data_IF_741329051410
#
_entry.id   IF_741329051410
#
_cell.length_a   1.000
_cell.length_b   1.000
_cell.length_c   1.000
_cell.angle_alpha   90.00
_cell.angle_beta   90.00
_cell.angle_gamma   90.00
#
_symmetry.space_group_name_H-M   'P 1'
#
loop_
_entity.id
_entity.type
_entity.pdbx_description
1 polymer ?
#
# COMPACT_ATOMS: atom_id res chain seq x y z
N UNK A 1 -17.51 -6.36 -17.15
CA UNK A 1 -17.21 -5.84 -16.35
C UNK A 1 -16.09 -5.21 -16.14
N UNK A 2 -15.60 -3.83 -15.53
CA UNK A 2 -14.04 -3.25 -15.98
C UNK A 2 -13.72 -3.67 -14.19
N UNK A 3 -12.41 -3.37 -14.31
CA UNK A 3 -11.59 -3.77 -12.74
C UNK A 3 -12.23 -2.34 -12.05
N UNK A 4 -12.06 -2.19 -10.58
CA UNK A 4 -12.84 -1.12 -9.67
C UNK A 4 -11.71 -0.21 -10.07
N UNK A 5 -12.55 0.95 -10.15
CA UNK A 5 -11.61 2.22 -9.44
C UNK A 5 -10.75 2.30 -8.39
N UNK A 6 -9.34 2.67 -8.23
CA UNK A 6 -8.36 2.69 -6.83
C UNK A 6 -8.43 4.34 -6.75
N UNK A 7 -8.38 4.42 -5.63
CA UNK A 7 -8.19 5.53 -5.10
C UNK A 7 -7.39 5.84 -4.06
N UNK A 8 -6.39 7.02 -4.38
CA UNK A 8 -5.60 7.07 -3.63
C UNK A 8 -5.32 7.46 -1.97
N UNK A 9 -4.52 6.63 -1.01
CA UNK A 9 -4.71 6.51 0.23
C UNK A 9 -4.63 7.53 0.87
N UNK A 10 -3.72 8.88 0.01
CA UNK A 10 -3.32 9.65 1.02
C UNK A 10 -4.26 11.25 0.54
N UNK A 11 -4.13 11.46 -0.72
CA UNK A 11 -4.93 12.26 -1.01
C UNK A 11 -6.66 11.87 -1.44
N UNK A 12 -6.91 10.97 -1.24
CA UNK A 12 -8.34 10.36 -1.18
C UNK A 12 -9.09 10.61 -2.45
N UNK A 13 -8.16 10.59 -3.75
CA UNK A 13 -8.41 10.99 -5.27
C UNK A 13 -8.67 9.98 -6.53
N UNK A 14 -8.89 9.51 -6.84
CA UNK A 14 -8.97 8.37 -7.96
C UNK A 14 -7.65 8.59 -8.86
N UNK A 15 -7.16 7.18 -8.92
CA UNK A 15 -5.75 7.50 -9.52
C UNK A 15 -6.05 6.97 -11.31
N UNK A 16 -5.50 7.63 -11.91
CA UNK A 16 -5.54 7.59 -13.30
C UNK A 16 -4.14 7.07 -13.70
N UNK A 17 -4.05 6.61 -15.02
CA UNK A 17 -2.79 6.10 -15.50
C UNK A 17 -1.50 7.41 -15.52
N UNK A 18 -1.65 8.56 -15.98
CA UNK A 18 -1.16 9.83 -16.30
C UNK A 18 0.13 10.15 -15.01
N UNK A 19 -0.28 9.61 -14.01
CA UNK A 19 0.45 10.17 -12.57
C UNK A 19 0.54 9.24 -11.78
N UNK A 20 0.13 8.07 -12.00
CA UNK A 20 0.11 6.83 -11.09
C UNK A 20 2.25 6.69 -10.65
N UNK A 21 2.24 6.76 -9.38
CA UNK A 21 3.21 5.98 -9.01
C UNK A 21 2.70 4.92 -7.76
N UNK A 22 4.14 3.61 -7.84
CA UNK A 22 4.23 2.99 -6.37
C UNK A 22 5.05 3.74 -5.64
N UNK A 23 4.27 3.68 -3.83
CA UNK A 23 4.89 3.92 -2.88
C UNK A 23 5.11 2.84 -1.69
N UNK A 24 6.12 3.05 -0.95
CA UNK A 24 6.35 2.23 -0.32
C UNK A 24 5.79 2.47 1.10
N UNK A 25 4.77 1.96 1.58
CA UNK A 25 4.19 2.72 3.22
C UNK A 25 5.44 2.86 4.14
N UNK A 26 5.79 2.30 4.24
CA UNK A 26 7.33 2.08 5.34
C UNK A 26 8.65 2.77 4.23
N UNK A 27 9.29 3.64 4.41
CA UNK A 27 10.66 3.46 3.55
C UNK A 27 11.00 2.77 3.21
N UNK A 28 11.53 2.91 1.73
CA UNK A 28 12.32 1.22 1.20
C UNK A 28 13.69 1.67 1.92
N UNK A 29 14.23 2.61 1.89
CA UNK A 29 15.41 2.76 2.84
C UNK A 29 15.50 2.05 4.04
N UNK A 30 14.62 1.86 4.70
CA UNK A 30 14.37 0.98 5.77
C UNK A 30 13.83 -0.80 5.41
N UNK A 31 13.19 -0.48 4.79
CA UNK A 31 12.87 -2.11 4.16
C UNK A 31 13.70 -3.17 3.44
N UNK A 32 14.42 -1.95 2.75
CA UNK A 32 15.13 -2.47 1.55
C UNK A 32 14.55 -3.41 0.10
N UNK A 33 13.59 -3.97 0.60
CA UNK A 33 12.60 -4.84 -0.75
C UNK A 33 11.88 -4.44 -0.85
N UNK A 34 11.23 -4.53 -2.03
CA UNK A 34 9.88 -4.56 -3.04
C UNK A 34 8.64 -5.22 -2.56
N UNK A 35 8.54 -5.34 -1.38
CA UNK A 35 7.33 -6.59 -0.59
C UNK A 35 6.12 -5.83 -0.68
N UNK A 36 5.31 -6.70 -1.24
CA UNK A 36 4.06 -6.40 -1.62
C UNK A 36 3.00 -6.01 -0.66
N UNK A 37 3.36 -6.20 0.67
CA UNK A 37 2.28 -6.23 2.04
C UNK A 37 2.83 -4.30 2.18
N UNK A 38 3.94 -3.81 1.83
CA UNK A 38 4.60 -2.31 2.59
C UNK A 38 3.94 -1.63 0.48
N UNK A 39 4.04 -2.32 -0.11
CA UNK A 39 3.47 -1.10 -1.86
C UNK A 39 2.58 -0.95 -1.92
N UNK A 40 2.19 0.16 -1.87
CA UNK A 40 0.58 0.58 -2.93
C UNK A 40 0.54 1.51 -3.72
N UNK A 41 -0.46 2.04 -4.93
CA UNK A 41 -0.41 2.99 -5.81
C UNK A 41 -0.48 4.30 -5.29
N UNK A 42 -0.08 4.92 -5.74
CA UNK A 42 -0.42 6.69 -5.47
C UNK A 42 -0.15 7.44 -6.65
N UNK A 43 -0.26 8.82 -6.37
CA UNK A 43 0.36 9.85 -7.26
C UNK A 43 2.08 10.20 -7.10
N UNK A 44 2.88 10.44 -8.17
CA UNK A 44 4.44 10.76 -8.17
C UNK A 44 4.57 11.95 -7.42
N UNK A 45 3.30 13.37 -7.22
CA UNK A 45 3.66 14.44 -6.47
C UNK A 45 3.46 13.77 -4.96
N UNK A 46 2.56 12.84 -4.60
CA UNK A 46 2.26 12.21 -3.08
C UNK A 46 3.60 12.13 -2.82
N UNK A 47 4.11 10.81 -3.67
CA UNK A 47 4.72 10.21 -3.54
C UNK A 47 6.29 10.75 -2.94
N UNK A 48 6.49 11.78 -4.13
CA UNK A 48 7.78 12.84 -3.38
C UNK A 48 7.31 13.67 -3.14
N UNK A 49 6.38 13.90 -2.34
CA UNK A 49 5.97 14.88 -0.92
C UNK A 49 6.45 13.83 0.19
N UNK A 50 6.38 13.02 0.42
CA UNK A 50 6.22 11.86 1.27
C UNK A 50 7.56 11.61 1.83
N UNK A 51 8.29 10.78 0.42
CA UNK A 51 9.65 10.94 0.44
C UNK A 51 10.01 9.42 1.62
N UNK A 52 11.30 9.50 2.35
CA UNK A 52 11.57 8.16 3.03
C UNK A 52 11.19 9.06 4.44
N UNK A 53 10.03 9.41 4.97
CA UNK A 53 8.91 9.40 5.74
C UNK A 53 7.78 8.26 6.36
N UNK A 54 7.24 8.08 7.35
CA UNK A 54 6.56 7.72 7.84
C UNK A 54 5.28 8.14 7.68
N UNK A 55 3.89 7.82 6.72
CA UNK A 55 3.15 8.27 6.94
C UNK A 55 2.00 8.06 8.77
N UNK A 56 1.41 9.17 9.06
CA UNK A 56 0.48 9.27 10.05
C UNK A 56 -0.32 8.13 10.29
N UNK A 57 0.31 6.92 10.82
CA UNK A 57 -0.24 5.37 11.17
C UNK A 57 -1.85 5.92 11.35
N UNK A 58 -2.34 6.32 12.75
CA UNK A 58 -3.74 6.45 12.96
C UNK A 58 -4.66 6.66 11.44
N UNK A 59 -3.77 7.79 10.88
CA UNK A 59 -4.37 8.33 9.58
C UNK A 59 -4.39 7.63 8.28
N UNK A 60 -3.70 6.74 7.88
CA UNK A 60 -3.25 6.18 6.48
C UNK A 60 -3.19 4.85 7.02
N UNK A 61 -3.20 3.92 7.77
CA UNK A 61 -3.29 2.87 7.77
C UNK A 61 -4.75 2.21 7.33
N UNK A 62 -5.82 2.65 8.21
CA UNK A 62 -6.78 2.20 7.56
C UNK A 62 -7.36 2.74 6.15
N UNK A 63 -6.76 3.37 5.65
CA UNK A 63 -6.67 3.61 4.35
C UNK A 63 -6.36 2.75 3.29
N UNK A 64 -4.85 2.26 4.16
CA UNK A 64 -4.32 1.19 2.99
C UNK A 64 -4.71 -0.44 3.43
N UNK A 65 -5.37 -0.70 4.32
CA UNK A 65 -5.82 -1.67 4.68
C UNK A 65 -6.80 -1.72 3.46
N UNK A 66 -8.23 -0.77 3.38
CA UNK A 66 -9.50 -0.72 3.04
C UNK A 66 -9.04 -1.05 1.28
N UNK A 67 -7.60 -0.08 0.46
CA UNK A 67 -7.39 -0.51 -0.59
C UNK A 67 -6.42 -1.50 -0.91
N UNK A 68 -5.65 -2.61 -0.09
CA UNK A 68 -4.95 -3.64 -0.41
C UNK A 68 -6.11 -4.83 -0.02
N UNK A 69 -6.82 -4.64 1.02
CA UNK A 69 -8.43 -5.42 0.83
C UNK A 69 -9.17 -5.77 -0.83
N UNK A 70 -9.03 -4.41 -1.00
CA UNK A 70 -10.07 -4.14 -2.47
C UNK A 70 -8.85 -4.87 -3.43
N UNK A 71 -7.30 -4.73 -3.47
CA UNK A 71 -6.66 -5.84 -4.27
C UNK A 71 -6.95 -7.19 -4.18
N UNK A 72 -6.67 -7.46 -2.97
CA UNK A 72 -7.08 -8.94 -2.96
C UNK A 72 -8.18 -9.56 -3.22
N UNK A 73 -9.26 -8.99 -2.92
CA UNK A 73 -10.49 -9.04 -3.65
C UNK A 73 -10.40 -9.17 -5.20
N UNK A 74 -9.98 -8.22 -5.97
CA UNK A 74 -9.98 -8.08 -7.09
C UNK A 74 -9.43 -9.02 -8.10
N UNK A 75 -7.96 -9.56 -6.82
CA UNK A 75 -6.67 -10.66 -7.29
C UNK A 75 -7.76 -11.94 -7.52
N UNK A 76 -8.88 -12.57 -6.50
CA UNK A 76 -9.56 -13.77 -6.20
C UNK A 76 -10.84 -13.82 -7.43
N UNK A 77 -11.23 -12.20 -7.83
CA UNK A 77 -11.97 -12.36 -8.29
C UNK A 77 -11.89 -12.43 -10.28
N UNK A 78 -10.76 -11.89 -10.35
CA UNK A 78 -10.68 -11.89 -11.70
C UNK A 78 -9.61 -12.32 -12.23
N UNK A 79 -9.45 -13.40 -12.79
CA UNK A 79 -8.43 -14.52 -13.57
C UNK A 79 -6.94 -13.60 -13.92
N UNK A 80 -7.64 -12.58 -14.89
CA UNK A 80 -6.09 -11.06 -15.47
C UNK A 80 -5.06 -11.12 -14.47
N UNK A 81 -6.47 -10.62 -12.96
CA UNK A 81 -5.64 -10.16 -12.13
C UNK A 81 -4.63 -10.83 -11.51
N UNK A 82 -5.23 -11.79 -10.79
CA UNK A 82 -4.19 -13.34 -10.31
C UNK A 82 -3.13 -13.61 -11.26
N UNK A 83 -3.07 -13.70 -12.76
CA UNK A 83 -2.27 -13.72 -13.52
C UNK A 83 -0.98 -12.80 -13.12
N UNK A 84 -1.08 -11.56 -13.34
CA UNK A 84 -0.02 -10.83 -13.25
C UNK A 84 0.18 -10.99 -11.88
N UNK A 85 -0.87 -10.73 -10.39
CA UNK A 85 -0.09 -11.22 -9.47
C UNK A 85 0.57 -12.03 -9.12
N UNK A 86 0.32 -13.55 -9.66
CA UNK A 86 1.43 -14.71 -9.45
C UNK A 86 2.63 -14.23 -9.88
N UNK A 87 2.89 -13.70 -11.19
CA UNK A 87 4.19 -13.13 -12.30
C UNK A 87 5.11 -12.59 -11.35
N UNK A 88 4.45 -11.53 -10.18
CA UNK A 88 5.38 -10.57 -9.53
C UNK A 88 5.37 -11.22 -8.32
N UNK A 89 4.37 -12.07 -7.64
CA UNK A 89 4.53 -12.64 -6.21
C UNK A 89 6.02 -13.31 -6.05
N UNK A 90 6.33 -13.87 -7.10
CA UNK A 90 7.65 -15.00 -7.65
C UNK A 90 8.97 -14.07 -6.56
N UNK A 91 8.59 -12.27 -6.91
CA UNK A 91 10.10 -11.60 -6.77
C UNK A 91 9.74 -10.71 -5.65
N UNK A 92 8.42 -10.71 -5.41
CA UNK A 92 8.11 -9.96 -4.65
C UNK A 92 6.88 -10.09 -3.11
N UNK A 93 7.30 -11.53 -2.75
CA UNK A 93 6.66 -12.30 -1.40
C UNK A 93 7.71 -12.87 -1.03
N UNK A 94 8.63 -12.52 -0.44
CA UNK A 94 9.84 -13.28 -0.23
C UNK A 94 9.63 -14.21 1.42
N UNK A 95 7.73 -14.31 1.70
CA UNK A 95 7.98 -15.14 2.80
C UNK A 95 6.75 -16.25 2.54
N UNK A 96 6.60 -17.20 2.40
CA UNK A 96 5.48 -18.13 2.83
C UNK A 96 4.45 -17.74 3.41
N UNK A 97 4.96 -17.82 4.72
CA UNK A 97 4.30 -17.44 6.31
C UNK A 97 2.84 -15.88 5.75
N UNK A 98 3.99 -14.99 5.10
CA UNK A 98 2.96 -13.90 4.99
C UNK A 98 2.37 -14.03 3.56
N UNK A 99 2.88 -14.87 2.74
CA UNK A 99 1.60 -15.74 1.64
C UNK A 99 0.49 -15.87 2.38
N UNK A 100 0.65 -16.81 3.10
CA UNK A 100 -0.56 -17.97 3.35
C UNK A 100 -1.26 -17.20 4.51
N UNK A 101 -0.89 -15.91 5.14
CA UNK A 101 -1.91 -14.96 5.81
C UNK A 101 -2.52 -14.06 5.01
N UNK A 102 -1.78 -13.12 4.68
CA UNK A 102 -2.42 -12.26 3.58
C UNK A 102 -2.87 -12.39 2.42
N UNK A 103 -2.63 -13.64 1.40
CA UNK A 103 -3.12 -13.97 -0.20
C UNK A 103 -3.81 -14.93 -0.46
N UNK A 104 -4.27 -16.21 1.24
CA UNK A 104 -4.91 -17.23 0.48
C UNK A 104 -6.36 -16.82 0.54
N UNK A 105 -7.02 -17.80 -0.11
CA UNK A 105 -8.84 -17.91 -0.56
C UNK A 105 -9.79 -17.20 1.15
N UNK A 106 -10.82 -16.60 0.58
CA UNK A 106 -11.43 -16.97 1.81
C UNK A 106 -11.54 -15.23 3.17
N UNK A 107 -10.32 -14.54 3.20
CA UNK A 107 -10.26 -13.45 4.05
C UNK A 107 -10.93 -12.86 4.23
N UNK A 108 -12.04 -13.01 5.68
CA UNK A 108 -12.77 -11.76 5.32
C UNK A 108 -11.97 -9.86 5.84
N UNK A 109 -12.23 -9.01 5.38
CA UNK A 109 -12.02 -7.99 5.84
C UNK A 109 -11.24 -7.44 7.21
N UNK A 110 -11.58 -7.84 8.06
CA UNK A 110 -11.47 -7.97 9.64
C UNK A 110 -10.19 -8.95 9.41
N UNK A 111 -10.37 -10.14 8.79
CA UNK A 111 -9.25 -11.26 8.97
C UNK A 111 -7.88 -10.94 8.51
N UNK A 112 -7.81 -10.08 7.40
CA UNK A 112 -6.79 -9.65 6.42
C UNK A 112 -6.34 -8.16 7.09
N UNK A 113 -6.88 -7.06 7.75
CA UNK A 113 -6.48 -6.26 7.99
C UNK A 113 -5.65 -6.25 9.67
N UNK A 114 -6.25 -7.37 10.36
CA UNK A 114 -5.56 -7.83 11.50
C UNK A 114 -3.98 -8.18 11.02
N UNK A 115 -3.81 -9.34 10.23
CA UNK A 115 -2.48 -9.64 9.82
C UNK A 115 -1.70 -8.77 9.34
N UNK A 116 -2.29 -7.65 8.42
CA UNK A 116 -1.76 -7.01 7.53
C UNK A 116 -0.61 -5.88 8.98
N UNK A 117 -1.60 -5.53 9.50
CA UNK A 117 -1.00 -5.07 11.18
C UNK A 117 -0.14 -5.66 11.87
N UNK A 118 -0.10 -6.80 11.87
CA UNK A 118 0.48 -7.71 12.83
C UNK A 118 2.06 -7.91 11.58
N UNK A 119 1.77 -7.66 10.56
CA UNK A 119 2.96 -7.35 9.88
C UNK A 119 3.83 -5.75 9.28
N UNK A 120 2.80 -5.01 9.29
CA UNK A 120 3.41 -3.46 9.32
C UNK A 120 3.69 -2.46 10.07
N UNK A 121 3.18 -3.37 11.98
CA UNK A 121 3.16 -2.46 12.83
C UNK A 121 4.58 -2.77 13.83
N UNK A 122 4.98 -3.30 13.69
CA UNK A 122 6.58 -3.77 14.00
C UNK A 122 6.90 -3.30 13.28
N UNK A 123 7.38 -3.39 12.20
CA UNK A 123 8.29 -2.81 11.01
C UNK A 123 8.20 -1.24 10.75
N UNK A 124 6.94 -0.93 11.21
CA UNK A 124 6.89 0.70 11.01
C UNK A 124 7.70 1.37 12.66
N UNK A 125 7.17 0.91 13.71
CA UNK A 125 7.89 0.79 15.09
C UNK A 125 9.66 1.27 14.75
N UNK A 126 9.84 0.33 14.09
CA UNK A 126 11.26 0.38 14.48
C UNK A 126 12.00 1.08 13.42
N UNK A 127 11.18 1.34 12.05
CA UNK A 127 11.91 2.58 11.85
C UNK A 127 11.37 3.99 12.07
N UNK A 128 10.20 4.14 12.92
CA UNK A 128 10.18 5.63 13.94
C UNK A 128 11.33 5.36 14.82
N UNK A 129 11.44 4.26 15.42
CA UNK A 129 12.59 3.93 16.37
C UNK A 129 14.30 4.14 16.03
N UNK A 130 14.47 4.12 14.24
CA UNK A 130 15.88 4.32 13.65
C UNK A 130 16.00 5.19 13.26
N UNK A 131 15.07 6.79 13.61
CA UNK A 131 15.15 8.20 13.37
C UNK A 131 14.10 8.41 12.04
N UNK A 132 13.65 7.65 11.10
CA UNK A 132 12.27 8.21 10.24
C UNK A 132 11.40 9.01 11.00
N UNK A 133 11.45 10.02 10.27
CA UNK A 133 10.54 11.33 10.75
C UNK A 133 8.96 11.08 10.22
N UNK A 134 8.06 11.32 10.80
CA UNK A 134 6.59 11.55 10.52
C UNK A 134 6.71 12.38 9.03
N UNK A 135 5.13 11.97 8.36
CA UNK A 135 4.81 12.59 7.91
C UNK A 135 3.22 12.40 7.34
N UNK A 136 2.37 13.95 6.93
CA UNK A 136 1.50 13.34 6.44
C UNK A 136 1.13 14.61 5.41
N UNK A 137 -0.12 13.88 4.37
CA UNK A 137 -0.43 14.85 3.21
C UNK A 137 -1.32 16.49 3.62
N UNK A 138 -0.68 17.47 3.18
CA UNK A 138 -1.70 18.80 3.46
C UNK A 138 -2.06 18.77 2.20
N UNK A 139 -3.58 18.68 1.76
CA UNK A 139 -4.44 18.69 0.64
C UNK A 139 -4.19 20.79 0.75
N UNK A 140 -3.51 21.03 -0.55
CA UNK A 140 -3.13 22.15 -1.13
C UNK A 140 -4.93 22.10 -1.28
N UNK A 141 -5.49 23.52 -0.92
CA UNK A 141 -6.49 24.45 -1.76
C UNK A 141 -6.70 23.78 -2.90
N UNK A 142 -7.80 23.64 -3.42
CA UNK A 142 -7.74 22.89 -5.20
C UNK A 142 -7.64 24.25 -5.54
N UNK A 143 -6.48 24.47 -6.46
CA UNK A 143 -5.92 25.73 -7.35
C UNK A 143 -4.55 26.43 -7.69
N UNK A 144 -4.11 24.89 -7.89
CA UNK A 144 -2.45 25.53 -8.21
C UNK A 144 -2.10 24.19 -10.02
N UNK A 145 -2.68 24.39 -10.78
CA UNK A 145 -2.01 23.84 -12.17
C UNK A 145 -0.53 24.99 -11.56
N UNK A 146 0.44 24.05 -11.86
CA UNK A 146 1.37 24.71 -12.79
C UNK A 146 1.60 24.09 -14.07
#
# INVERSE_FOLDING_TARGET
>A
MGICPICDIYGERRLTERDLSIDHFIPWSYVAHDEFWNLHPTTRSINSSKGNRLPAWEKYFVLLNRQEYLSYQMMWRYESVRVEFEKCAREHLNSDDIRQRLYRSGLSEGEFGGQLEEILWPVYQSARNSGFGSWSYERKPDGELL
#
